data_IF_315214983488
#
_entry.id   IF_315214983488
#
_cell.length_a   1.000
_cell.length_b   1.000
_cell.length_c   1.000
_cell.angle_alpha   90.00
_cell.angle_beta   90.00
_cell.angle_gamma   90.00
#
_symmetry.space_group_name_H-M   'P 1'
#
loop_
_entity.id
_entity.type
_entity.pdbx_description
1 polymer ?
#
# COMPACT_ATOMS: atom_id res chain seq x y z
N UNK A 1 5.72 -15.39 -1.36
CA UNK A 1 4.37 -15.32 -1.46
C UNK A 1 3.56 -14.22 -2.26
N UNK A 2 4.43 -13.29 -2.98
CA UNK A 2 4.00 -12.19 -3.95
C UNK A 2 2.90 -12.55 -5.20
N UNK A 3 2.99 -13.85 -5.31
CA UNK A 3 1.79 -14.59 -6.43
C UNK A 3 0.69 -14.69 -6.31
N UNK A 4 0.42 -14.39 -4.90
CA UNK A 4 -0.93 -15.35 -4.16
C UNK A 4 -2.01 -14.05 -4.09
N UNK A 5 -1.71 -13.38 -4.00
CA UNK A 5 -2.21 -12.10 -4.04
C UNK A 5 -2.71 -11.27 -5.30
N UNK A 6 -2.65 -11.29 -6.38
CA UNK A 6 -2.80 -11.11 -7.67
C UNK A 6 -1.61 -9.31 -8.48
N UNK A 7 -1.22 -9.34 -7.67
CA UNK A 7 -0.37 -8.10 -8.02
C UNK A 7 0.59 -8.32 -8.95
N UNK A 8 0.53 -7.65 -10.25
CA UNK A 8 1.32 -7.34 -10.96
C UNK A 8 2.39 -6.10 -10.41
N UNK A 9 3.89 -6.83 -11.17
CA UNK A 9 4.49 -5.25 -11.24
C UNK A 9 4.22 -4.28 -11.45
N UNK A 10 3.39 -4.34 -11.97
CA UNK A 10 2.87 -2.78 -12.94
C UNK A 10 2.12 -2.29 -11.80
N UNK A 11 1.18 -3.41 -11.41
CA UNK A 11 0.28 -2.68 -10.12
C UNK A 11 1.14 -2.11 -9.01
N UNK A 12 2.32 -2.66 -8.38
CA UNK A 12 2.66 -2.53 -7.06
C UNK A 12 3.44 -1.15 -7.61
N UNK A 13 3.91 -0.86 -8.96
CA UNK A 13 4.78 0.84 -9.21
C UNK A 13 3.43 1.86 -9.14
N UNK A 14 2.52 1.15 -9.78
CA UNK A 14 1.36 1.82 -10.02
C UNK A 14 1.02 2.33 -8.57
N UNK A 15 0.62 1.97 -8.05
CA UNK A 15 0.38 2.17 -6.24
C UNK A 15 1.11 3.03 -5.69
N UNK A 16 2.20 2.61 -5.94
CA UNK A 16 3.53 3.83 -5.24
C UNK A 16 3.34 5.15 -6.16
N UNK A 17 3.15 5.27 -7.09
CA UNK A 17 2.68 6.50 -7.87
C UNK A 17 1.32 6.83 -7.46
N UNK A 18 0.43 6.35 -7.04
CA UNK A 18 -0.74 6.76 -7.19
C UNK A 18 -0.77 7.25 -5.22
N UNK A 19 -0.11 6.80 -4.53
CA UNK A 19 0.17 6.69 -3.55
C UNK A 19 0.86 8.41 -3.15
N UNK A 20 1.78 8.53 -4.19
CA UNK A 20 2.91 9.84 -3.99
C UNK A 20 1.73 10.78 -4.60
N UNK A 21 0.93 10.45 -5.17
CA UNK A 21 -0.09 11.55 -5.96
C UNK A 21 -1.32 11.86 -4.92
N UNK A 22 -1.46 10.94 -4.35
CA UNK A 22 -2.53 10.73 -3.52
C UNK A 22 -2.20 11.58 -2.24
N UNK A 23 -0.95 11.37 -1.60
CA UNK A 23 -0.74 12.05 -0.80
C UNK A 23 -1.27 13.91 -0.65
N UNK A 24 -0.54 14.32 -2.15
CA UNK A 24 -0.14 15.25 -2.67
C UNK A 24 -1.51 16.24 -3.38
N UNK A 25 -2.70 15.54 -3.16
CA UNK A 25 -3.89 15.79 -3.22
C UNK A 25 -5.14 16.40 -2.02
N UNK A 26 -4.73 15.03 -1.05
CA UNK A 26 -5.87 14.99 -0.14
C UNK A 26 -5.46 14.18 1.07
N UNK A 27 -4.63 14.10 2.15
CA UNK A 27 -4.06 13.56 2.68
C UNK A 27 -4.48 11.89 3.20
N UNK A 28 -5.56 12.29 3.71
CA UNK A 28 -6.54 11.12 4.46
C UNK A 28 -6.73 9.79 3.38
N UNK A 29 -7.65 10.91 2.39
CA UNK A 29 -8.79 10.51 1.45
C UNK A 29 -7.70 9.67 0.32
N UNK A 30 -6.57 10.33 -0.10
CA UNK A 30 -5.71 10.08 -0.86
C UNK A 30 -4.33 8.83 -1.04
N UNK A 31 -3.94 8.82 0.29
CA UNK A 31 -4.08 7.13 1.41
C UNK A 31 -4.47 6.24 1.11
N UNK A 32 -5.75 6.00 0.72
CA UNK A 32 -6.25 5.39 0.58
C UNK A 32 -6.42 4.81 -1.15
N UNK A 33 -7.08 5.73 -1.36
CA UNK A 33 -8.33 5.93 -3.01
C UNK A 33 -6.82 6.15 -3.91
N UNK A 34 -5.81 6.66 -3.42
CA UNK A 34 -4.16 7.07 -4.61
C UNK A 34 -3.74 5.30 -5.00
N UNK A 35 -3.31 4.95 -3.91
CA UNK A 35 -2.78 3.57 -4.50
C UNK A 35 -3.96 2.64 -5.22
N UNK A 36 -4.84 2.71 -4.47
CA UNK A 36 -6.15 1.79 -5.43
C UNK A 36 -6.59 2.01 -6.89
N UNK A 37 -6.38 3.11 -7.15
CA UNK A 37 -6.66 3.97 -8.29
C UNK A 37 -5.63 3.51 -9.29
N UNK A 38 -4.71 3.64 -8.53
CA UNK A 38 -3.11 3.77 -9.20
C UNK A 38 -2.99 2.22 -9.62
N UNK A 39 -2.98 1.34 -8.84
CA UNK A 39 -2.84 0.20 -9.09
C UNK A 39 -3.82 -0.70 -10.22
N UNK A 40 -5.21 -0.03 -10.03
CA UNK A 40 -6.34 -0.63 -10.84
C UNK A 40 -5.88 -0.01 -11.76
N UNK A 41 -5.61 1.48 -12.41
CA UNK A 41 -4.97 1.73 -13.70
C UNK A 41 -3.80 1.42 -14.42
N UNK A 42 -2.87 0.81 -13.46
CA UNK A 42 -1.46 0.22 -13.97
C UNK A 42 -1.74 -1.47 -14.73
N UNK A 43 -2.66 -2.16 -13.69
CA UNK A 43 -3.11 -3.24 -13.75
C UNK A 43 -3.53 -3.47 -15.67
N UNK A 44 -4.98 -2.41 -15.22
CA UNK A 44 -5.91 -2.71 -16.39
C UNK A 44 -5.07 -2.03 -17.74
N UNK A 45 -3.56 -1.10 -17.76
CA UNK A 45 -2.99 -0.94 -19.15
C UNK A 45 -1.89 -2.31 -19.25
N UNK A 46 -1.86 -3.11 -18.01
CA UNK A 46 -1.10 -4.20 -18.33
C UNK A 46 -2.57 -5.53 -18.96
N UNK A 47 -3.15 -5.20 -19.45
CA UNK A 47 -4.13 -6.16 -19.84
C UNK A 47 -4.41 -7.35 -18.79
N UNK A 48 -4.28 -6.92 -18.08
CA UNK A 48 -5.67 -8.04 -16.68
C UNK A 48 -6.74 -7.45 -16.88
N UNK A 49 -7.58 -8.47 -17.12
CA UNK A 49 -9.38 -8.20 -16.61
C UNK A 49 -9.42 -7.23 -15.69
N UNK A 50 -10.80 -6.43 -15.68
CA UNK A 50 -11.15 -5.69 -14.82
C UNK A 50 -11.25 -6.10 -12.89
N UNK A 51 -12.24 -7.55 -13.36
CA UNK A 51 -12.10 -8.03 -12.12
C UNK A 51 -10.60 -8.76 -11.36
N UNK A 52 -9.97 -9.24 -11.87
CA UNK A 52 -7.95 -9.30 -11.36
C UNK A 52 -8.07 -7.70 -10.91
N UNK A 53 -8.07 -6.69 -11.46
CA UNK A 53 -7.33 -5.51 -11.40
C UNK A 53 -7.89 -5.18 -9.94
N UNK A 54 -9.50 -4.75 -9.76
CA UNK A 54 -9.59 -4.57 -8.50
C UNK A 54 -9.47 -5.78 -7.28
N UNK A 55 -9.11 -7.02 -7.02
CA UNK A 55 -8.73 -7.52 -6.20
C UNK A 55 -7.37 -7.32 -6.27
N UNK A 56 -6.30 -7.47 -6.77
CA UNK A 56 -4.83 -6.58 -7.10
C UNK A 56 -4.89 -5.46 -6.07
N UNK A 57 -5.90 -4.75 -6.77
CA UNK A 57 -5.62 -3.10 -6.35
C UNK A 57 -6.27 -3.50 -4.75
N UNK A 58 -7.41 -4.48 -4.31
CA UNK A 58 -7.64 -4.21 -2.70
C UNK A 58 -6.58 -5.56 -1.76
N UNK A 59 -5.83 -6.23 -2.60
CA UNK A 59 -4.38 -6.70 -2.23
C UNK A 59 -3.51 -5.98 -1.88
N UNK A 60 -2.97 -4.62 -3.02
CA UNK A 60 -2.22 -3.98 -2.64
C UNK A 60 -2.11 -2.82 -1.17
N UNK A 61 -3.30 -2.82 -0.94
CA UNK A 61 -3.83 -2.03 0.00
C UNK A 61 -3.93 -2.39 1.56
N UNK A 62 -4.41 -3.83 1.43
CA UNK A 62 -4.06 -4.89 2.44
C UNK A 62 -2.68 -4.26 2.57
N UNK A 63 -1.75 -4.92 1.88
CA UNK A 63 -0.06 -5.17 1.97
C UNK A 63 0.04 -3.66 2.26
N UNK A 64 -0.14 -3.21 2.18
CA UNK A 64 0.69 -0.91 2.52
C UNK A 64 -0.14 -1.09 3.82
N UNK A 65 -1.49 -1.00 4.17
CA UNK A 65 -1.94 -1.30 5.51
C UNK A 65 -1.00 -1.65 6.69
N UNK A 66 -1.40 -3.65 6.05
CA UNK A 66 0.23 -4.24 7.05
C UNK A 66 1.23 -3.97 6.86
N UNK A 67 2.06 -3.22 6.07
CA UNK A 67 3.42 -2.02 6.29
C UNK A 67 3.16 -0.96 7.26
N UNK A 68 2.45 -0.44 6.79
CA UNK A 68 1.77 0.85 8.22
C UNK A 68 1.77 0.06 9.81
N UNK A 69 1.46 -1.16 9.81
CA UNK A 69 0.83 -1.31 11.53
C UNK A 69 2.11 -2.26 11.70
N UNK A 70 2.85 -2.54 10.83
CA UNK A 70 4.20 -3.27 11.16
C UNK A 70 5.34 -2.18 11.77
N UNK A 71 5.11 -0.84 11.01
CA UNK A 71 5.76 -0.16 11.20
C UNK A 71 5.58 0.60 12.36
N UNK A 72 4.14 0.98 12.71
CA UNK A 72 3.64 1.47 14.20
C UNK A 72 4.01 0.57 15.06
N UNK A 73 3.78 -0.60 14.98
CA UNK A 73 4.35 -1.75 16.18
C UNK A 73 5.99 -1.72 16.25
N UNK A 74 6.59 -1.91 15.54
CA UNK A 74 8.38 -1.84 15.93
C UNK A 74 8.56 -0.38 16.41
N UNK A 75 7.55 0.90 15.43
CA UNK A 75 8.27 2.36 16.32
C UNK A 75 7.85 2.53 18.06
N UNK A 76 6.98 1.69 18.59
CA UNK A 76 6.52 1.13 19.43
C UNK A 76 7.25 0.53 20.49
N UNK A 77 8.07 -0.53 20.25
CA UNK A 77 8.99 -1.59 20.63
C UNK A 77 10.42 -0.59 20.73
N UNK A 78 11.01 0.28 19.76
CA UNK A 78 11.66 1.24 20.06
C UNK A 78 11.46 2.25 21.01
N UNK A 79 10.27 2.63 20.86
CA UNK A 79 9.40 3.87 22.26
C UNK A 79 9.67 3.30 23.53
N UNK A 80 9.22 1.75 23.74
CA UNK A 80 9.23 0.96 25.24
C UNK A 80 10.66 0.77 25.28
N UNK A 81 11.54 0.32 24.38
CA UNK A 81 12.98 -0.03 24.73
C UNK A 81 13.77 1.17 24.90
N UNK A 82 13.77 2.01 24.59
CA UNK A 82 14.32 3.55 24.88
C UNK A 82 13.58 4.46 25.90
N UNK A 83 12.55 3.99 26.75
CA UNK A 83 11.89 4.83 27.69
C UNK A 83 12.57 3.76 29.11
N UNK A 84 12.76 2.39 29.01
CA UNK A 84 12.87 1.38 29.81
C UNK A 84 14.50 1.64 30.29
N UNK A 85 15.11 1.93 29.01
CA UNK A 85 16.96 2.20 29.07
C UNK A 85 17.27 3.41 29.33
N UNK A 86 16.36 4.47 29.81
CA UNK A 86 16.73 5.84 30.41
C UNK A 86 16.01 6.39 31.83
N UNK A 87 15.41 5.15 32.11
CA UNK A 87 14.78 4.42 33.77
C UNK A 87 15.82 3.88 34.39
#
# INVERSE_FOLDING_TARGET
>A
GTKKFGGSKAGIWGATIGLVLGIFFFPPIGIILGPLAGAIIAESITGKEFNKSFIAGLGSLFGFLMGVIIKLIASFVMTYYFIVELF
#
